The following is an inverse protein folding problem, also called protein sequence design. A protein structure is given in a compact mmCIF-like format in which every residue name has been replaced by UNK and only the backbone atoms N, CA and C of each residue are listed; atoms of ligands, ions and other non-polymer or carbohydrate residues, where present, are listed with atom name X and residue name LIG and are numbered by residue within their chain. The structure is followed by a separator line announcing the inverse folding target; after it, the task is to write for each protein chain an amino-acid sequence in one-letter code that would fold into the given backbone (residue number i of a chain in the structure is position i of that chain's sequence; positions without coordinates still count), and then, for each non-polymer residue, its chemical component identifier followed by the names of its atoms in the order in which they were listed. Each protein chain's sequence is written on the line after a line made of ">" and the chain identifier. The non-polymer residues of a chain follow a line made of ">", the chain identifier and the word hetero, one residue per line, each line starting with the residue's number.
data_IF_112718702867
#
_entry.id   IF_112718702867
#
_cell.length_a   1.000
_cell.length_b   1.000
_cell.length_c   1.000
_cell.angle_alpha   90.00
_cell.angle_beta   90.00
_cell.angle_gamma   90.00
#
_symmetry.space_group_name_H-M   'P 1'
#
loop_
_entity.id
_entity.type
_entity.pdbx_description
1 polymer ?
#
# COMPACT_ATOMS: atom_id res chain seq x y z
N UNK A 1 -6.82 -4.67 37.95
CA UNK A 1 -6.75 -5.16 35.69
C UNK A 1 -7.84 -5.06 34.92
N UNK A 2 -8.04 -3.84 34.17
CA UNK A 2 -9.55 -3.78 33.23
C UNK A 2 -8.68 -3.89 31.94
N UNK A 3 -10.09 -4.81 31.36
CA UNK A 3 -9.73 -5.20 30.04
C UNK A 3 -10.51 -4.10 28.86
N UNK A 4 -10.00 -3.62 27.86
CA UNK A 4 -10.13 -2.57 26.79
C UNK A 4 -10.31 -3.73 25.38
N UNK A 5 -11.26 -3.51 24.88
CA UNK A 5 -12.00 -3.80 23.39
C UNK A 5 -11.04 -2.85 22.55
N UNK A 6 -10.30 -3.12 21.66
CA UNK A 6 -9.47 -2.50 20.41
C UNK A 6 -10.21 -2.97 19.32
N UNK A 7 -10.87 -2.32 18.23
CA UNK A 7 -10.97 -2.94 16.95
C UNK A 7 -9.13 -2.72 16.25
N UNK A 8 -8.47 -3.68 15.37
CA UNK A 8 -7.64 -3.11 14.57
C UNK A 8 -7.89 -3.61 13.24
N UNK A 9 -7.29 -2.67 12.40
CA UNK A 9 -7.36 -2.70 10.96
C UNK A 9 -6.43 -4.04 10.76
N UNK A 10 -6.98 -5.11 9.60
CA UNK A 10 -5.94 -6.16 9.23
C UNK A 10 -5.24 -5.35 8.11
N UNK A 11 -5.02 -4.15 7.22
CA UNK A 11 -4.35 -3.99 6.12
C UNK A 11 -3.29 -3.24 7.07
N UNK A 12 -3.41 -2.18 8.30
CA UNK A 12 -2.43 -1.61 8.51
C UNK A 12 -2.20 -1.67 10.08
N UNK A 13 -3.13 -2.65 11.03
CA UNK A 13 -2.30 -2.84 12.19
C UNK A 13 -3.10 -1.66 13.26
N UNK A 14 -3.43 -0.68 12.78
CA UNK A 14 -4.04 0.68 13.29
C UNK A 14 -5.07 -0.08 14.38
N UNK A 15 -4.76 0.08 15.91
CA UNK A 15 -5.59 0.36 16.59
C UNK A 15 -6.60 1.49 16.75
N UNK A 16 -8.20 1.45 16.90
CA UNK A 16 -9.13 1.97 16.61
C UNK A 16 -9.92 1.79 17.85
N UNK A 17 -10.59 2.66 18.78
CA UNK A 17 -11.75 2.31 19.52
C UNK A 17 -12.99 1.93 19.15
N UNK A 18 -13.38 2.23 18.02
CA UNK A 18 -15.01 2.47 17.61
C UNK A 18 -14.58 1.21 16.64
N UNK A 19 -15.54 0.43 16.24
CA UNK A 19 -15.67 0.07 15.14
C UNK A 19 -15.86 0.22 13.59
N UNK A 20 -16.57 1.63 13.98
CA UNK A 20 -16.76 2.23 11.97
C UNK A 20 -15.42 2.93 11.65
N UNK A 21 -15.04 3.60 12.68
CA UNK A 21 -13.41 3.81 12.17
C UNK A 21 -12.49 3.72 11.77
N UNK A 22 -12.21 1.91 12.65
CA UNK A 22 -11.76 0.70 11.93
C UNK A 22 -12.41 0.30 10.45
N UNK A 23 -13.44 0.52 10.47
CA UNK A 23 -14.37 0.01 8.58
C UNK A 23 -13.81 0.62 7.68
N UNK A 24 -13.90 2.62 8.01
CA UNK A 24 -13.46 3.66 7.11
C UNK A 24 -12.00 3.37 6.79
N UNK A 25 -11.01 3.25 7.92
CA UNK A 25 -9.80 2.87 7.93
C UNK A 25 -9.56 1.90 7.00
N UNK A 26 -10.49 0.39 6.68
CA UNK A 26 -10.18 -1.26 5.81
C UNK A 26 -11.24 -0.39 4.70
N UNK A 27 -11.72 0.11 4.66
CA UNK A 27 -12.74 1.08 2.65
C UNK A 27 -11.80 1.96 2.44
N UNK A 28 -10.89 2.85 3.18
CA UNK A 28 -10.34 3.14 2.93
C UNK A 28 -8.69 2.91 2.28
N UNK A 29 -8.40 1.68 2.65
CA UNK A 29 -7.07 1.38 1.54
C UNK A 29 -7.17 1.08 0.66
N UNK A 30 -6.69 1.22 -0.75
CA UNK A 30 -5.81 1.70 -1.55
C UNK A 30 -5.20 0.31 -1.97
N UNK A 31 -5.60 -0.85 -1.86
CA UNK A 31 -4.72 -1.98 -2.31
C UNK A 31 -3.99 -2.34 -3.43
N UNK A 32 -3.00 -2.37 -3.77
CA UNK A 32 -1.93 -2.39 -4.79
C UNK A 32 -2.24 -4.19 -5.58
N UNK A 33 -2.90 -3.95 -6.83
CA UNK A 33 -3.50 -5.21 -7.57
C UNK A 33 -2.54 -5.94 -8.05
N UNK A 34 -2.07 -4.99 -8.94
CA UNK A 34 -0.70 -5.53 -9.90
C UNK A 34 0.38 -4.37 -10.11
N UNK A 35 1.30 -4.79 -10.37
CA UNK A 35 2.35 -4.11 -11.19
C UNK A 35 1.75 -3.82 -12.58
N UNK A 36 1.43 -2.63 -12.72
CA UNK A 36 0.75 -2.37 -14.36
C UNK A 36 2.04 -2.50 -15.60
N UNK A 37 2.79 -1.52 -15.06
CA UNK A 37 4.35 -1.06 -15.73
C UNK A 37 5.80 -0.75 -15.16
N UNK A 38 7.03 -1.20 -15.26
CA UNK A 38 8.26 -0.83 -14.64
C UNK A 38 9.25 0.06 -15.53
N UNK A 39 10.10 0.66 -15.19
CA UNK A 39 10.78 1.50 -15.89
C UNK A 39 12.22 1.55 -15.63
N UNK A 40 13.28 1.24 -15.93
CA UNK A 40 14.63 1.07 -16.44
C UNK A 40 15.61 1.99 -16.72
N UNK A 41 16.26 1.92 -15.81
CA UNK A 41 17.69 3.06 -16.53
C UNK A 41 18.88 2.05 -16.73
N UNK A 42 19.48 2.52 -17.31
CA UNK A 42 20.74 1.72 -18.17
C UNK A 42 21.80 1.13 -16.57
N UNK A 43 22.33 -0.19 -17.29
CA UNK A 43 23.26 -0.92 -16.10
C UNK A 43 24.15 0.11 -15.89
N UNK A 44 24.60 1.00 -16.33
CA UNK A 44 25.38 1.50 -16.39
C UNK A 44 25.37 3.10 -15.61
N UNK A 45 23.94 3.22 -15.35
CA UNK A 45 23.66 4.13 -14.26
C UNK A 45 23.39 3.88 -13.01
N UNK A 46 22.64 2.57 -13.49
CA UNK A 46 22.30 2.26 -11.98
C UNK A 46 22.78 0.31 -12.19
N UNK A 47 23.64 0.09 -11.63
CA UNK A 47 24.20 -1.20 -11.72
C UNK A 47 23.50 -2.75 -10.74
N UNK A 48 22.18 -1.94 -10.04
CA UNK A 48 21.40 -3.23 -8.95
C UNK A 48 20.71 -3.44 -10.50
N UNK A 49 20.25 -3.36 -11.82
CA UNK A 49 19.40 -4.15 -12.72
C UNK A 49 17.58 -3.53 -12.25
N UNK A 50 17.65 -3.21 -11.09
CA UNK A 50 15.89 -2.68 -10.55
C UNK A 50 15.66 -2.03 -11.81
N UNK A 51 14.28 -2.24 -11.41
CA UNK A 51 13.73 -0.54 -12.19
C UNK A 51 13.42 0.37 -11.15
N UNK A 52 13.82 1.43 -11.80
CA UNK A 52 13.90 2.99 -10.86
C UNK A 52 12.20 3.41 -10.72
N UNK A 53 11.32 3.06 -11.61
CA UNK A 53 9.85 3.13 -11.31
C UNK A 53 8.90 2.07 -11.31
N UNK A 54 8.20 1.79 -10.53
CA UNK A 54 6.97 1.11 -10.88
C UNK A 54 5.58 1.53 -10.92
N UNK A 55 4.90 1.14 -11.66
CA UNK A 55 3.82 1.75 -11.69
C UNK A 55 2.65 0.25 -11.57
N UNK A 56 2.06 1.04 -10.28
CA UNK A 56 1.48 -0.23 -9.66
C UNK A 56 -0.25 0.32 -9.82
N UNK A 57 -0.87 -1.16 -10.00
CA UNK A 57 -2.18 -0.63 -10.46
C UNK A 57 -3.17 -0.96 -9.09
N UNK A 58 -3.75 0.21 -8.27
CA UNK A 58 -4.57 -0.16 -7.44
C UNK A 58 -5.87 -0.30 -7.11
N UNK A 59 -6.88 -1.00 -5.96
CA UNK A 59 -7.59 -1.69 -6.24
C UNK A 59 -9.46 -0.81 -6.72
N UNK A 60 -8.63 0.60 -6.68
CA UNK A 60 -9.76 1.57 -7.20
C UNK A 60 -9.16 1.78 -8.96
N UNK A 61 -8.38 1.34 -9.60
CA UNK A 61 -8.38 1.51 -11.23
C UNK A 61 -7.35 2.69 -11.16
N UNK A 62 -7.03 3.11 -10.47
CA UNK A 62 -5.62 4.31 -10.33
C UNK A 62 -4.45 3.62 -10.50
N UNK A 63 -3.48 3.91 -11.20
CA UNK A 63 -2.07 3.81 -11.22
C UNK A 63 -1.15 4.67 -11.05
N UNK A 64 -0.85 4.49 -9.43
CA UNK A 64 -0.08 4.76 -8.97
C UNK A 64 1.81 4.54 -8.92
N UNK A 65 2.85 5.75 -9.27
CA UNK A 65 3.66 5.19 -9.70
C UNK A 65 5.26 5.87 -8.37
N UNK A 66 5.95 4.81 -8.12
CA UNK A 66 6.22 4.37 -7.37
C UNK A 66 7.98 4.77 -7.58
N UNK A 67 8.42 5.17 -6.77
CA UNK A 67 10.40 5.56 -7.61
C UNK A 67 10.84 5.07 -6.31
N UNK A 68 11.86 3.83 -6.51
CA UNK A 68 13.04 3.59 -5.63
C UNK A 68 13.75 4.59 -5.28
#
# INVERSE_FOLDING_TARGET
>A
MKEQKLYVCDYCGTQYKDKNDCKGCEDGHKIPVAIDTASWVSIKQNGSGYPTKVHVAMSNGETITYNR
#
